data_IF_058761186640
#
_entry.id   IF_058761186640
#
_cell.length_a   1.000
_cell.length_b   1.000
_cell.length_c   1.000
_cell.angle_alpha   90.00
_cell.angle_beta   90.00
_cell.angle_gamma   90.00
#
_symmetry.space_group_name_H-M   'P 1'
#
loop_
_entity.id
_entity.type
_entity.pdbx_description
1 polymer ?
#
# COMPACT_ATOMS: atom_id res chain seq x y z
N UNK A 1 73.01 43.30 -16.17
CA UNK A 1 72.07 43.28 -15.20
C UNK A 1 71.09 43.27 -16.00
N UNK A 2 70.26 42.41 -15.40
CA UNK A 2 69.63 41.39 -16.02
C UNK A 2 68.18 41.72 -15.07
N UNK A 3 66.93 42.05 -15.34
CA UNK A 3 65.93 42.59 -14.74
C UNK A 3 64.70 41.14 -15.34
N UNK A 4 64.65 40.63 -13.83
CA UNK A 4 63.05 39.78 -14.37
C UNK A 4 62.16 40.88 -13.49
N UNK A 5 60.82 40.80 -14.59
CA UNK A 5 59.68 40.91 -14.28
C UNK A 5 58.57 40.25 -13.96
N UNK A 6 58.37 40.10 -12.51
CA UNK A 6 57.20 39.44 -12.45
C UNK A 6 56.28 39.53 -12.58
N UNK A 7 55.48 38.54 -13.50
CA UNK A 7 53.92 38.74 -13.40
C UNK A 7 52.81 38.39 -12.54
N UNK A 8 52.62 39.07 -11.54
CA UNK A 8 51.27 38.86 -11.05
C UNK A 8 50.19 38.37 -11.24
N UNK A 9 49.52 37.15 -11.33
CA UNK A 9 48.38 36.64 -11.71
C UNK A 9 47.57 36.60 -11.23
N UNK A 10 46.55 37.47 -11.36
CA UNK A 10 45.67 37.92 -10.07
C UNK A 10 44.24 36.89 -10.22
N UNK A 11 44.03 35.64 -9.41
CA UNK A 11 42.91 34.99 -9.80
C UNK A 11 41.73 35.67 -8.86
N UNK A 12 40.74 35.87 -10.10
CA UNK A 12 39.68 36.74 -9.22
C UNK A 12 38.60 34.97 -9.04
N UNK A 13 38.20 34.61 -7.86
CA UNK A 13 37.78 33.89 -7.24
C UNK A 13 35.77 34.40 -7.72
N UNK A 14 35.03 34.19 -8.75
CA UNK A 14 33.68 34.07 -9.12
C UNK A 14 33.30 33.30 -7.66
N UNK A 15 32.88 33.97 -6.68
CA UNK A 15 31.77 33.76 -5.84
C UNK A 15 30.18 33.39 -6.61
N UNK A 16 29.72 32.72 -7.13
CA UNK A 16 28.31 32.13 -7.51
C UNK A 16 27.78 31.89 -6.38
N UNK A 17 27.59 32.87 -5.81
CA UNK A 17 26.59 32.69 -4.80
C UNK A 17 25.29 32.62 -5.12
N UNK A 18 24.91 30.96 -5.75
CA UNK A 18 23.57 30.45 -5.65
C UNK A 18 22.52 31.15 -4.32
N UNK A 19 21.79 32.10 -5.12
CA UNK A 19 20.99 32.68 -4.25
C UNK A 19 19.72 31.34 -4.14
N UNK A 20 19.63 30.67 -3.17
CA UNK A 20 18.41 30.15 -2.59
C UNK A 20 17.45 30.99 -2.93
N UNK A 21 16.12 30.74 -3.21
CA UNK A 21 15.27 30.94 -3.75
C UNK A 21 14.35 30.65 -2.08
N UNK A 22 14.54 31.42 -0.95
CA UNK A 22 13.66 31.09 -0.02
C UNK A 22 12.30 31.30 0.42
N UNK A 23 12.16 32.06 -0.67
CA UNK A 23 10.80 33.40 -0.77
C UNK A 23 9.15 32.52 -1.13
N UNK A 24 9.50 31.80 -2.07
CA UNK A 24 7.78 31.07 -2.65
C UNK A 24 7.86 29.96 -1.99
N UNK A 25 8.76 29.24 -0.51
CA UNK A 25 8.26 27.99 0.18
C UNK A 25 7.53 28.38 1.24
N UNK A 26 7.31 29.70 1.74
CA UNK A 26 6.19 29.68 2.59
C UNK A 26 4.79 30.33 2.41
N UNK A 27 4.20 30.21 1.19
CA UNK A 27 3.73 30.59 0.07
C UNK A 27 2.66 29.72 0.24
N UNK A 28 3.61 28.68 -0.48
CA UNK A 28 2.54 27.30 -0.51
C UNK A 28 1.30 26.99 0.96
N UNK A 29 1.89 26.71 1.93
CA UNK A 29 1.27 26.89 3.36
C UNK A 29 1.75 25.21 3.34
N UNK A 30 2.97 24.63 3.34
CA UNK A 30 3.36 23.32 3.64
C UNK A 30 2.81 22.83 4.79
N UNK A 31 2.75 23.34 6.04
CA UNK A 31 1.67 22.51 7.16
C UNK A 31 0.50 22.34 6.84
N UNK A 32 -0.50 23.47 6.54
CA UNK A 32 -1.95 23.10 6.31
C UNK A 32 -2.15 22.05 5.26
N UNK A 33 -1.10 21.76 4.20
CA UNK A 33 -1.08 20.21 3.33
C UNK A 33 -0.99 19.34 4.76
N UNK A 34 0.13 19.24 4.87
CA UNK A 34 0.33 18.12 6.09
C UNK A 34 -0.21 17.81 7.28
N UNK A 35 -1.69 19.15 7.40
CA UNK A 35 -2.53 18.72 8.55
C UNK A 35 -3.40 18.30 7.71
N UNK A 36 -4.11 18.50 6.32
CA UNK A 36 -4.65 17.40 6.17
C UNK A 36 -4.48 16.51 5.84
N UNK A 37 -3.22 15.87 5.41
CA UNK A 37 -3.03 14.47 5.52
C UNK A 37 -3.03 13.74 6.92
N UNK A 38 -2.69 14.48 7.63
CA UNK A 38 -2.69 13.80 9.47
C UNK A 38 -4.64 13.47 9.43
N UNK A 39 -5.24 14.94 9.51
CA UNK A 39 -6.51 14.81 9.89
C UNK A 39 -7.48 14.46 9.32
N UNK A 40 -7.15 14.40 8.01
CA UNK A 40 -8.18 14.75 6.91
C UNK A 40 -8.12 12.90 5.99
N UNK A 41 -6.98 12.54 6.00
CA UNK A 41 -6.66 11.50 5.38
C UNK A 41 -6.15 10.35 5.69
N UNK A 42 -5.09 10.07 6.71
CA UNK A 42 -4.26 8.78 7.27
C UNK A 42 -5.02 8.36 8.83
N UNK A 43 -5.69 9.05 9.48
CA UNK A 43 -6.31 9.08 10.89
C UNK A 43 -7.69 8.26 10.63
N UNK A 44 -8.46 9.39 9.59
CA UNK A 44 -9.71 8.83 9.54
C UNK A 44 -9.78 7.13 8.68
N UNK A 45 -8.73 7.25 7.83
CA UNK A 45 -8.27 5.81 6.79
C UNK A 45 -8.44 4.98 8.09
N UNK A 46 -7.41 4.95 9.26
CA UNK A 46 -7.43 3.77 10.04
C UNK A 46 -8.33 3.72 10.98
N UNK A 47 -9.10 5.29 11.43
CA UNK A 47 -10.37 4.84 12.12
C UNK A 47 -11.51 4.43 11.53
N UNK A 48 -11.30 4.22 10.47
CA UNK A 48 -12.37 3.66 9.23
C UNK A 48 -12.12 2.00 9.66
N UNK A 49 -10.85 1.60 8.82
CA UNK A 49 -10.61 0.87 9.21
C UNK A 49 -10.54 -0.54 10.21
N UNK A 50 -10.51 0.32 11.69
CA UNK A 50 -11.25 -0.14 12.88
C UNK A 50 -12.64 -0.39 13.18
N UNK A 51 -13.20 0.74 12.40
CA UNK A 51 -14.71 0.61 12.59
C UNK A 51 -14.91 -1.14 11.79
N UNK A 52 -14.72 -1.19 10.70
CA UNK A 52 -14.53 -2.26 9.82
C UNK A 52 -14.12 -3.70 10.75
N UNK A 53 -12.95 -3.48 10.83
CA UNK A 53 -12.46 -4.48 12.15
C UNK A 53 -13.46 -5.10 13.40
N UNK A 54 -13.83 -4.06 13.52
CA UNK A 54 -14.99 -4.38 14.85
C UNK A 54 -16.46 -4.79 14.24
N UNK A 55 -16.96 -4.55 12.87
CA UNK A 55 -18.05 -5.01 12.45
C UNK A 55 -17.32 -6.58 11.99
N UNK A 56 -16.26 -6.83 11.37
CA UNK A 56 -16.09 -8.00 11.23
C UNK A 56 -15.86 -9.07 12.24
N UNK A 57 -15.70 -8.24 13.54
CA UNK A 57 -15.36 -8.92 14.76
C UNK A 57 -16.79 -9.72 15.25
N UNK A 58 -17.94 -8.48 15.37
CA UNK A 58 -18.79 -8.95 15.65
C UNK A 58 -19.73 -9.69 14.80
N UNK A 59 -19.68 -9.94 13.54
CA UNK A 59 -20.16 -10.60 12.88
C UNK A 59 -19.83 -12.39 12.66
N UNK A 60 -18.21 -12.77 12.87
CA UNK A 60 -17.64 -13.52 13.49
C UNK A 60 -17.73 -14.30 14.93
N UNK A 61 -18.40 -13.74 15.96
CA UNK A 61 -19.36 -13.98 17.21
C UNK A 61 -20.51 -14.48 16.87
N UNK A 62 -21.08 -13.99 16.00
CA UNK A 62 -22.74 -14.71 15.63
C UNK A 62 -22.39 -15.56 14.89
N UNK A 63 -21.34 -15.96 13.89
CA UNK A 63 -21.33 -17.02 13.07
C UNK A 63 -20.51 -18.28 14.26
N UNK A 64 -19.46 -17.66 15.12
CA UNK A 64 -18.89 -19.13 16.12
C UNK A 64 -20.13 -19.37 16.72
N UNK A 65 -21.10 -18.49 17.51
CA UNK A 65 -21.80 -18.98 18.58
C UNK A 65 -23.17 -19.99 17.74
N UNK A 66 -23.26 -20.13 16.44
CA UNK A 66 -24.65 -20.60 15.48
C UNK A 66 -24.37 -20.51 14.64
N UNK A 67 -23.14 -21.30 13.64
CA UNK A 67 -22.91 -21.48 12.33
C UNK A 67 -23.71 -21.55 11.25
N UNK A 68 -24.41 -20.86 10.36
CA UNK A 68 -24.89 -21.24 9.64
C UNK A 68 -24.64 -20.39 8.07
N UNK A 69 -25.35 -20.01 6.89
CA UNK A 69 -25.26 -20.02 5.45
C UNK A 69 -25.34 -18.72 5.66
N UNK A 70 -26.32 -17.98 6.19
CA UNK A 70 -26.97 -16.84 6.57
C UNK A 70 -25.52 -16.01 7.23
N UNK A 71 -24.85 -16.75 8.32
CA UNK A 71 -24.28 -15.87 9.22
C UNK A 71 -22.68 -15.72 8.25
N UNK A 72 -22.27 -16.99 8.14
CA UNK A 72 -20.94 -16.80 7.12
C UNK A 72 -20.98 -16.16 5.68
N UNK A 73 -22.86 -15.62 5.21
CA UNK A 73 -22.77 -14.57 4.07
C UNK A 73 -22.32 -13.38 5.02
N UNK A 74 -23.21 -13.06 6.14
CA UNK A 74 -23.23 -11.81 6.57
C UNK A 74 -21.38 -11.75 7.18
N UNK A 75 -20.64 -12.56 7.54
CA UNK A 75 -18.98 -12.83 8.10
C UNK A 75 -18.52 -12.65 6.77
N UNK A 76 -18.96 -12.89 5.59
CA UNK A 76 -17.61 -12.68 4.50
C UNK A 76 -17.91 -11.39 3.57
N UNK A 77 -19.35 -10.60 3.57
CA UNK A 77 -19.32 -9.28 3.49
C UNK A 77 -18.76 -7.97 4.46
N UNK A 78 -18.66 -8.98 6.02
CA UNK A 78 -18.11 -7.49 6.55
C UNK A 78 -16.73 -8.15 6.37
N UNK A 79 -16.10 -9.07 6.10
CA UNK A 79 -14.88 -9.31 5.74
C UNK A 79 -14.20 -8.36 4.55
N UNK A 80 -15.25 -8.80 3.58
CA UNK A 80 -14.82 -7.77 2.10
C UNK A 80 -15.02 -6.10 2.46
N UNK A 81 -15.79 -5.94 3.37
CA UNK A 81 -15.50 -4.22 3.41
C UNK A 81 -14.15 -4.08 4.64
N UNK A 82 -13.57 -5.02 5.16
CA UNK A 82 -12.64 -4.58 5.84
C UNK A 82 -11.43 -4.69 5.21
N UNK A 83 -11.40 -5.46 4.27
CA UNK A 83 -10.71 -5.49 3.18
C UNK A 83 -10.40 -4.11 2.55
N UNK A 84 -11.32 -3.87 1.57
CA UNK A 84 -11.83 -2.42 1.35
C UNK A 84 -10.99 -1.31 1.89
N UNK A 85 -11.65 -1.49 3.23
CA UNK A 85 -11.48 -0.51 4.23
C UNK A 85 -9.37 -0.52 3.97
N UNK A 86 -8.98 -1.67 3.94
CA UNK A 86 -7.49 -1.73 4.66
C UNK A 86 -6.63 -1.29 3.03
N UNK A 87 -7.45 -1.20 2.00
CA UNK A 87 -6.61 -0.32 0.84
C UNK A 87 -6.50 1.06 0.81
N UNK A 88 -7.31 1.85 1.62
CA UNK A 88 -7.31 3.11 2.37
C UNK A 88 -6.00 3.27 3.14
N UNK A 89 -5.60 2.24 3.89
CA UNK A 89 -4.15 2.70 4.75
C UNK A 89 -2.93 1.91 4.36
N UNK A 90 -3.01 1.05 3.52
CA UNK A 90 -1.88 0.88 2.74
C UNK A 90 -0.74 1.44 2.29
N UNK A 91 -1.12 2.43 1.66
CA UNK A 91 -0.30 3.85 1.52
C UNK A 91 0.38 4.01 1.95
N UNK A 92 0.04 3.97 3.82
CA UNK A 92 0.87 4.89 4.90
C UNK A 92 1.59 4.13 5.35
N UNK A 93 1.80 3.14 4.94
CA UNK A 93 2.61 2.29 5.19
C UNK A 93 4.02 2.49 6.06
N UNK A 94 4.98 3.25 5.19
CA UNK A 94 6.15 4.26 6.00
C UNK A 94 6.13 5.15 6.79
N UNK A 95 4.65 5.82 7.46
CA UNK A 95 4.19 6.72 8.65
C UNK A 95 4.82 6.12 9.42
N UNK A 96 5.56 6.29 10.62
CA UNK A 96 6.26 5.87 12.08
C UNK A 96 5.76 5.05 12.58
N UNK A 97 4.30 5.57 13.13
CA UNK A 97 3.00 4.75 13.80
C UNK A 97 2.99 3.30 12.67
N UNK A 98 3.10 3.20 11.39
CA UNK A 98 2.78 2.11 10.63
C UNK A 98 3.88 1.25 10.72
N UNK A 99 4.62 1.65 9.99
CA UNK A 99 6.27 1.28 10.04
C UNK A 99 6.45 0.36 11.39
N UNK A 100 6.70 0.69 12.49
CA UNK A 100 7.24 0.14 13.97
C UNK A 100 6.41 -1.09 13.81
N UNK A 101 5.47 -1.33 13.36
CA UNK A 101 4.33 -2.34 13.47
C UNK A 101 4.35 -3.45 12.51
N UNK A 102 5.27 -3.50 11.33
CA UNK A 102 5.53 -3.60 10.06
C UNK A 102 3.91 -4.09 9.10
N UNK A 103 3.06 -2.66 9.02
CA UNK A 103 1.57 -2.81 8.80
C UNK A 103 1.26 -3.93 7.87
N UNK A 104 2.18 -3.42 6.61
CA UNK A 104 1.77 -4.46 5.56
C UNK A 104 2.16 -5.74 5.85
N UNK A 105 3.16 -6.30 5.88
CA UNK A 105 3.46 -7.72 6.28
C UNK A 105 2.92 -8.11 7.26
N UNK A 106 2.46 -7.64 8.24
CA UNK A 106 1.36 -8.20 9.36
C UNK A 106 -0.13 -8.18 9.26
N UNK A 107 -0.30 -7.00 8.40
CA UNK A 107 -1.60 -7.22 8.04
C UNK A 107 -2.57 -7.84 5.97
N UNK A 108 -1.71 -7.42 5.42
CA UNK A 108 -1.74 -7.74 4.15
C UNK A 108 -1.04 -8.65 3.07
N UNK A 109 -0.03 -9.74 3.32
CA UNK A 109 1.13 -10.15 2.55
C UNK A 109 0.34 -11.31 2.24
N UNK A 110 0.25 -11.53 0.37
CA UNK A 110 -0.12 -12.32 -0.14
C UNK A 110 1.10 -12.76 -1.16
N UNK A 111 0.89 -14.03 -1.48
CA UNK A 111 -0.42 -15.02 -0.98
C UNK A 111 -0.42 -16.03 0.06
N UNK A 112 -1.13 -16.39 0.81
CA UNK A 112 -0.92 -16.97 2.02
C UNK A 112 -0.63 -18.17 1.44
N UNK A 113 0.17 -19.23 2.63
CA UNK A 113 0.06 -20.55 2.51
C UNK A 113 -1.02 -21.41 3.12
N UNK A 114 -1.67 -21.89 2.07
CA UNK A 114 -2.86 -22.08 2.68
C UNK A 114 -2.82 -23.78 2.99
N UNK A 115 -1.68 -24.82 2.44
CA UNK A 115 -1.42 -25.68 3.66
C UNK A 115 -0.63 -25.85 4.48
N UNK A 116 -0.08 -24.88 5.04
CA UNK A 116 0.60 -24.46 6.07
C UNK A 116 -0.40 -23.74 7.08
N UNK A 117 -1.65 -23.02 6.84
CA UNK A 117 -2.68 -22.74 7.95
C UNK A 117 -3.27 -23.70 8.24
N UNK A 118 -3.74 -25.09 7.20
CA UNK A 118 -4.12 -26.27 7.51
C UNK A 118 -3.95 -27.04 8.64
N UNK A 119 -2.11 -26.76 8.16
CA UNK A 119 -1.52 -27.50 9.13
C UNK A 119 -1.21 -26.88 11.08
N UNK A 120 -1.52 -26.22 10.74
CA UNK A 120 -1.66 -25.27 12.20
C UNK A 120 -3.30 -25.00 12.76
N UNK A 121 -4.26 -25.37 12.02
CA UNK A 121 -5.65 -25.41 12.66
C UNK A 121 -5.15 -26.93 12.95
N UNK A 122 -5.12 -28.00 12.08
CA UNK A 122 -4.73 -29.46 12.87
C UNK A 122 -4.18 -29.72 14.03
N UNK A 123 -2.75 -28.74 14.20
CA UNK A 123 -1.98 -29.05 15.54
C UNK A 123 -2.70 -28.62 16.30
N UNK A 124 -3.88 -27.52 16.34
CA UNK A 124 -4.41 -26.68 17.24
C UNK A 124 -3.65 -25.65 17.79
N UNK A 125 -2.63 -25.06 16.89
CA UNK A 125 -1.71 -24.05 17.13
C UNK A 125 -1.94 -22.61 16.29
N UNK A 126 -3.19 -22.20 17.65
CA UNK A 126 -3.75 -20.94 17.00
C UNK A 126 -4.41 -20.11 17.84
N UNK A 127 -3.66 -20.09 18.82
CA UNK A 127 -3.87 -18.69 19.78
C UNK A 127 -3.42 -17.23 19.04
N UNK A 128 -3.73 -16.12 19.78
CA UNK A 128 -4.15 -14.56 19.68
C UNK A 128 -2.08 -14.98 19.75
N UNK A 129 -1.57 -15.05 20.39
CA UNK A 129 0.00 -15.16 20.72
C UNK A 129 0.91 -15.94 19.88
N UNK A 130 0.28 -17.47 19.24
CA UNK A 130 0.76 -18.16 18.52
C UNK A 130 0.36 -17.16 17.01
N UNK A 131 -0.56 -16.66 16.41
CA UNK A 131 -0.71 -15.93 15.42
C UNK A 131 0.12 -14.82 15.22
N UNK A 132 0.48 -13.71 16.47
CA UNK A 132 1.22 -12.74 16.21
C UNK A 132 2.91 -13.24 15.88
N UNK A 133 3.27 -14.26 16.29
CA UNK A 133 4.73 -14.94 15.90
C UNK A 133 4.51 -15.47 14.98
N UNK A 134 3.92 -16.04 13.78
CA UNK A 134 3.76 -16.67 13.11
C UNK A 134 4.39 -15.35 11.53
N UNK A 135 5.03 -15.95 10.79
CA UNK A 135 5.41 -15.79 9.27
C UNK A 135 3.97 -15.08 8.83
N UNK A 136 4.52 -13.90 7.89
CA UNK A 136 3.38 -13.08 6.57
C UNK A 136 2.42 -14.11 6.38
N UNK A 137 3.29 -15.47 5.62
CA UNK A 137 2.38 -16.09 4.47
C UNK A 137 1.52 -16.62 5.28
N UNK A 138 1.34 -17.08 6.55
CA UNK A 138 0.09 -17.67 7.84
C UNK A 138 -1.07 -16.44 8.61
N UNK A 139 -0.67 -15.31 8.28
CA UNK A 139 -1.55 -14.46 9.26
C UNK A 139 -2.19 -13.27 8.03
N UNK A 140 -3.17 -12.36 8.53
CA UNK A 140 -3.34 -11.14 7.83
C UNK A 140 -4.44 -11.60 6.86
N UNK A 141 -5.26 -10.53 6.28
CA UNK A 141 -6.42 -10.65 5.10
C UNK A 141 -6.41 -11.84 4.72
N UNK A 142 -5.19 -11.93 3.96
CA UNK A 142 -5.32 -13.04 2.78
C UNK A 142 -5.52 -14.61 3.78
N UNK A 143 -5.08 -14.54 4.87
CA UNK A 143 -4.90 -15.69 5.52
C UNK A 143 -6.97 -16.35 5.80
N UNK A 144 -7.28 -14.46 6.22
CA UNK A 144 -8.85 -14.87 6.66
C UNK A 144 -9.47 -15.09 5.31
N UNK A 145 -9.20 -14.69 3.95
CA UNK A 145 -9.38 -14.72 2.74
C UNK A 145 -10.19 -16.66 2.61
N UNK A 146 -8.87 -17.03 2.44
CA UNK A 146 -8.54 -18.36 1.74
C UNK A 146 -9.57 -19.06 3.02
N UNK A 147 -10.20 -18.42 4.39
CA UNK A 147 -10.59 -19.46 5.30
C UNK A 147 -12.29 -18.98 5.42
N UNK A 148 -12.84 -18.11 4.64
CA UNK A 148 -14.11 -17.84 4.48
C UNK A 148 -14.47 -17.90 3.05
N UNK A 149 -13.18 -17.94 2.03
CA UNK A 149 -14.05 -18.20 0.10
C UNK A 149 -13.05 -19.17 -0.44
N UNK A 150 -13.43 -19.47 -1.62
CA UNK A 150 -12.97 -20.54 -2.05
C UNK A 150 -13.42 -20.08 -3.92
N UNK A 151 -12.82 -20.63 -4.51
CA UNK A 151 -12.78 -20.85 -6.28
C UNK A 151 -13.74 -22.52 -6.19
N UNK A 152 -13.68 -23.07 -5.22
CA UNK A 152 -13.63 -24.41 -5.75
C UNK A 152 -14.75 -25.22 -4.88
N UNK A 153 -15.17 -24.56 -3.74
CA UNK A 153 -15.75 -25.43 -2.60
C UNK A 153 -17.26 -23.98 -2.55
N UNK A 154 -18.43 -24.69 -2.33
CA UNK A 154 -19.52 -23.90 -2.49
C UNK A 154 -19.50 -23.35 -1.15
N UNK A 155 -20.40 -22.37 -0.40
CA UNK A 155 -20.59 -21.81 1.05
C UNK A 155 -20.74 -23.26 1.89
N UNK A 156 -21.59 -23.98 1.48
CA UNK A 156 -22.01 -25.10 2.47
C UNK A 156 -20.49 -26.10 2.67
N UNK A 157 -19.91 -26.12 2.06
CA UNK A 157 -18.81 -26.93 2.18
C UNK A 157 -17.41 -26.08 3.05
N UNK A 158 -17.77 -24.40 3.00
CA UNK A 158 -16.88 -23.85 3.53
C UNK A 158 -17.24 -23.88 5.22
N UNK A 159 -18.67 -23.75 5.16
CA UNK A 159 -19.55 -24.04 6.26
C UNK A 159 -19.06 -25.13 7.53
N UNK A 160 -19.32 -26.42 6.58
CA UNK A 160 -18.60 -27.37 7.15
C UNK A 160 -17.36 -27.64 7.70
N UNK A 161 -16.28 -26.71 7.19
CA UNK A 161 -15.09 -26.58 8.19
C UNK A 161 -15.42 -25.73 9.49
N UNK A 162 -15.94 -25.46 9.45
CA UNK A 162 -16.56 -24.61 11.34
C UNK A 162 -17.63 -25.54 11.58
N UNK A 163 -18.47 -26.30 11.58
CA UNK A 163 -19.22 -27.50 11.96
C UNK A 163 -19.16 -29.06 12.01
N UNK A 164 -19.18 -29.44 10.79
CA UNK A 164 -18.91 -30.81 10.72
C UNK A 164 -17.27 -31.30 10.97
N UNK A 165 -16.58 -30.71 10.96
CA UNK A 165 -15.18 -31.24 10.38
C UNK A 165 -14.59 -31.57 12.30
N UNK A 166 -13.72 -32.44 12.12
CA UNK A 166 -13.36 -32.96 13.43
C UNK A 166 -12.53 -31.49 13.77
N UNK A 167 -11.95 -30.66 12.86
CA UNK A 167 -10.77 -29.57 13.36
C UNK A 167 -12.08 -28.02 13.62
N UNK A 168 -13.17 -28.46 13.52
CA UNK A 168 -14.32 -27.24 13.45
C UNK A 168 -13.95 -25.99 14.38
N UNK A 169 -13.32 -26.46 15.98
CA UNK A 169 -13.24 -25.69 16.60
C UNK A 169 -11.86 -24.65 16.57
N UNK A 170 -10.81 -25.40 15.91
CA UNK A 170 -9.88 -24.95 15.47
C UNK A 170 -9.82 -24.04 14.45
N UNK A 171 -10.24 -24.32 13.66
CA UNK A 171 -10.57 -23.04 12.51
C UNK A 171 -11.62 -21.95 13.16
N UNK A 172 -12.68 -22.08 13.83
CA UNK A 172 -13.21 -21.08 15.08
C UNK A 172 -11.69 -19.87 15.66
N UNK A 173 -11.25 -20.45 16.03
CA UNK A 173 -10.30 -20.29 17.30
C UNK A 173 -9.45 -19.84 16.12
N UNK A 174 -8.71 -20.30 14.95
CA UNK A 174 -7.49 -19.89 14.17
C UNK A 174 -7.92 -18.41 13.53
N UNK A 175 -9.34 -18.52 13.03
CA UNK A 175 -9.73 -17.15 12.43
C UNK A 175 -9.75 -15.83 13.19
N UNK A 176 -10.90 -16.40 14.53
CA UNK A 176 -11.14 -15.53 15.67
C UNK A 176 -9.56 -14.97 16.24
N UNK A 177 -8.42 -15.72 16.22
CA UNK A 177 -7.07 -15.14 16.45
C UNK A 177 -6.41 -14.05 15.29
N UNK A 178 -6.86 -14.45 14.16
CA UNK A 178 -6.28 -13.55 12.55
C UNK A 178 -7.14 -12.26 13.21
N UNK A 179 -8.31 -12.17 13.60
CA UNK A 179 -9.25 -10.51 13.61
C UNK A 179 -8.55 -10.22 14.95
N UNK A 180 -8.61 -10.58 16.10
CA UNK A 180 -7.56 -9.93 17.17
C UNK A 180 -6.45 -9.31 16.78
N UNK A 181 -5.42 -10.15 16.01
CA UNK A 181 -4.47 -9.72 15.66
C UNK A 181 -4.39 -8.42 14.60
N UNK A 182 -5.47 -8.46 13.81
CA UNK A 182 -5.46 -7.48 13.13
C UNK A 182 -6.06 -6.08 13.66
N UNK A 183 -6.98 -6.40 14.57
CA UNK A 183 -7.49 -5.30 15.44
C UNK A 183 -6.11 -4.89 16.54
N UNK A 184 -5.56 -5.33 16.95
CA UNK A 184 -4.47 -5.22 17.69
C UNK A 184 -3.25 -4.30 17.24
N UNK A 185 -3.34 -4.31 16.05
CA UNK A 185 -2.61 -3.77 15.04
C UNK A 185 -2.98 -2.26 14.73
N UNK A 186 -3.79 -2.29 14.47
CA UNK A 186 -4.76 -1.19 13.77
C UNK A 186 -4.68 -0.29 15.20
N UNK A 187 -5.30 -1.14 16.56
CA UNK A 187 -5.18 -0.09 17.77
C UNK A 187 -3.69 0.70 18.14
N UNK A 188 -2.56 -0.11 17.85
CA UNK A 188 -1.25 0.53 18.22
C UNK A 188 -1.43 1.71 17.20
N UNK A 189 -1.39 1.00 15.99
CA UNK A 189 -1.26 2.61 15.19
C UNK A 189 -2.36 3.76 15.20
N UNK A 190 -3.62 3.48 15.84
CA UNK A 190 -4.23 4.63 15.87
C UNK A 190 -3.55 5.56 17.27
N UNK A 191 -3.55 4.60 18.49
CA UNK A 191 -3.06 5.29 19.65
C UNK A 191 -1.39 6.35 19.28
N UNK A 192 -0.25 5.60 18.61
CA UNK A 192 0.62 6.14 18.10
C UNK A 192 0.24 7.76 17.50
N UNK A 193 -0.80 7.74 16.05
CA UNK A 193 -0.61 8.73 15.61
C UNK A 193 -1.54 9.70 17.17
N UNK A 194 -2.21 9.38 17.87
CA UNK A 194 -2.45 10.33 18.64
C UNK A 194 -1.03 11.22 19.69
N UNK A 195 -0.06 10.46 19.73
CA UNK A 195 1.21 11.10 20.05
C UNK A 195 1.85 11.88 18.73
N UNK A 196 1.96 11.57 17.83
CA UNK A 196 2.97 11.37 16.25
C UNK A 196 2.52 12.72 15.07
N UNK A 197 0.85 12.54 15.67
CA UNK A 197 0.34 13.92 14.28
C UNK A 197 0.97 15.19 14.49
N UNK A 198 1.24 15.70 15.58
CA UNK A 198 2.08 17.14 15.98
C UNK A 198 3.36 17.03 15.37
N UNK A 199 3.98 15.96 15.30
CA UNK A 199 5.13 15.90 14.67
C UNK A 199 5.33 15.83 13.45
N UNK A 200 4.52 15.13 12.87
CA UNK A 200 4.36 14.94 11.35
C UNK A 200 3.97 16.25 10.90
N UNK A 201 2.81 17.08 11.45
CA UNK A 201 2.25 18.06 10.54
C UNK A 201 3.88 19.38 10.79
N UNK A 202 4.06 19.59 12.12
CA UNK A 202 5.56 20.67 11.84
C UNK A 202 6.67 20.12 11.52
N UNK A 203 7.09 19.14 10.92
CA UNK A 203 8.50 18.57 10.20
C UNK A 203 7.90 18.66 8.85
N UNK A 204 8.00 19.79 8.27
CA UNK A 204 7.79 20.19 6.51
C UNK A 204 9.19 20.67 6.04
N UNK A 205 10.01 20.00 6.97
CA UNK A 205 11.30 20.24 6.19
C UNK A 205 11.38 18.93 4.86
N UNK A 206 12.64 18.43 4.09
CA UNK A 206 12.96 17.60 3.67
C UNK A 206 14.18 16.25 4.19
N UNK A 207 14.00 16.42 5.53
CA UNK A 207 15.01 15.43 5.88
C UNK A 207 14.10 14.42 6.23
N UNK A 208 15.13 13.08 6.45
CA UNK A 208 14.45 11.59 6.43
C UNK A 208 13.15 11.49 6.98
N UNK A 209 13.25 12.68 8.22
CA UNK A 209 12.12 11.97 9.02
C UNK A 209 10.71 12.93 8.73
N UNK A 210 11.01 13.86 7.97
CA UNK A 210 9.87 14.92 7.81
C UNK A 210 8.34 14.45 7.11
N UNK A 211 7.41 15.23 7.34
CA UNK A 211 6.85 14.58 6.72
C UNK A 211 6.66 14.28 5.40
N UNK A 212 7.07 15.58 4.29
CA UNK A 212 7.54 14.85 3.15
C UNK A 212 8.38 13.70 2.65
N UNK A 213 9.40 13.32 3.23
CA UNK A 213 10.06 12.45 2.87
C UNK A 213 9.07 11.16 3.32
N UNK A 214 8.37 11.28 4.08
CA UNK A 214 7.52 10.08 5.16
C UNK A 214 6.62 9.97 3.70
N UNK A 215 5.67 10.68 3.42
CA UNK A 215 4.73 10.59 2.49
C UNK A 215 4.72 10.11 0.89
N UNK A 216 6.29 10.70 0.14
CA UNK A 216 6.98 9.71 -1.13
C UNK A 216 7.46 9.01 -0.49
N UNK A 217 8.28 8.47 0.38
CA UNK A 217 8.49 7.02 0.63
C UNK A 217 7.27 6.17 0.27
N UNK A 218 6.13 6.81 0.91
CA UNK A 218 4.93 5.58 1.36
C UNK A 218 4.29 5.38 -0.25
N UNK A 219 4.05 6.40 -0.10
CA UNK A 219 3.26 6.86 -2.05
C UNK A 219 4.50 5.77 -2.96
N UNK A 220 5.96 6.18 -3.16
CA UNK A 220 6.45 5.25 -3.83
C UNK A 220 6.77 3.96 -3.71
N UNK A 221 6.73 3.59 -2.20
CA UNK A 221 6.99 1.98 -1.91
C UNK A 221 5.41 1.35 -2.53
N UNK A 222 4.42 2.27 -2.35
CA UNK A 222 3.32 1.41 -2.26
C UNK A 222 2.99 1.36 -4.06
N UNK A 223 3.52 2.35 -4.97
CA UNK A 223 3.39 2.20 -6.38
C UNK A 223 4.31 0.93 -6.97
N UNK A 224 5.83 1.10 -6.05
CA UNK A 224 6.37 -0.34 -6.29
C UNK A 224 5.86 -1.51 -5.84
N UNK A 225 5.15 -2.00 -4.56
CA UNK A 225 4.08 -2.70 -4.48
C UNK A 225 3.01 -3.11 -5.57
N UNK A 226 2.36 -1.93 -5.63
CA UNK A 226 1.43 -2.64 -7.48
C UNK A 226 2.13 -3.06 -8.58
N UNK A 227 3.18 -2.54 -8.69
CA UNK A 227 4.14 -2.71 -10.06
C UNK A 227 4.61 -4.61 -9.62
N UNK A 228 4.98 -4.43 -8.74
CA UNK A 228 5.89 -5.64 -8.19
C UNK A 228 5.00 -6.95 -7.48
N UNK A 229 4.33 -6.65 -6.87
CA UNK A 229 3.15 -7.55 -6.12
C UNK A 229 1.54 -7.75 -6.72
N UNK A 230 1.10 -6.62 -6.98
CA UNK A 230 -0.23 -6.71 -7.76
C UNK A 230 -0.33 -7.41 -8.61
N UNK A 231 1.10 -6.72 -9.87
CA UNK A 231 0.35 -6.81 -11.47
C UNK A 231 1.63 -7.56 -11.25
N UNK A 232 2.73 -7.87 -11.32
CA UNK A 232 4.15 -8.22 -11.64
C UNK A 232 3.75 -9.79 -11.97
N UNK A 233 4.11 -9.89 -10.14
CA UNK A 233 4.37 -11.71 -9.57
C UNK A 233 3.23 -12.49 -10.56
N UNK A 234 2.15 -12.44 -10.44
CA UNK A 234 0.87 -12.76 -11.06
C UNK A 234 1.49 -13.08 -12.83
N UNK A 235 1.81 -12.20 -12.89
CA UNK A 235 2.58 -12.00 -14.44
C UNK A 235 3.29 -12.48 -14.92
N UNK A 236 4.06 -13.30 -13.74
CA UNK A 236 5.48 -13.88 -14.27
C UNK A 236 7.01 -13.14 -14.02
N UNK A 237 6.73 -11.75 -13.76
CA UNK A 237 7.82 -11.41 -13.29
C UNK A 237 8.59 -10.88 -12.52
N UNK A 238 10.18 -11.24 -12.30
CA UNK A 238 10.72 -11.29 -11.11
C UNK A 238 11.56 -9.96 -11.59
N UNK A 239 11.42 -8.94 -10.47
CA UNK A 239 11.99 -7.89 -10.84
C UNK A 239 11.10 -7.16 -12.13
N UNK A 240 12.43 -6.70 -12.93
CA UNK A 240 12.01 -6.13 -14.34
C UNK A 240 11.82 -7.63 -15.84
N UNK A 241 12.45 -8.59 -15.32
CA UNK A 241 12.31 -9.79 -15.91
C UNK A 241 11.01 -10.13 -16.20
N UNK A 242 10.84 -10.77 -17.63
CA UNK A 242 9.94 -11.37 -17.73
C UNK A 242 9.93 -12.90 -17.79
N UNK A 243 9.38 -14.00 -17.35
CA UNK A 243 9.01 -15.20 -17.41
C UNK A 243 8.42 -16.20 -18.14
N UNK A 244 8.43 -16.64 -18.40
CA UNK A 244 7.38 -17.69 -19.17
C UNK A 244 6.70 -18.06 -18.13
N UNK A 245 6.73 -18.20 -17.13
CA UNK A 245 5.88 -18.73 -15.94
C UNK A 245 4.70 -17.84 -14.85
N UNK A 246 3.53 -17.70 -15.24
CA UNK A 246 2.54 -17.13 -14.53
C UNK A 246 2.41 -17.69 -12.72
N UNK A 247 1.87 -16.77 -12.45
CA UNK A 247 1.32 -17.45 -10.78
C UNK A 247 0.12 -16.70 -10.37
N UNK A 248 -0.92 -16.98 -11.61
CA UNK A 248 -2.25 -16.47 -10.92
C UNK A 248 -2.88 -16.57 -9.94
N UNK A 249 -2.34 -17.80 -8.47
CA UNK A 249 -2.93 -17.62 -7.25
C UNK A 249 -1.74 -16.91 -6.65
N UNK A 250 -1.34 -16.15 -6.95
CA UNK A 250 -0.34 -14.94 -6.21
C UNK A 250 -0.93 -13.61 -6.38
N UNK A 251 -2.17 -13.68 -6.45
CA UNK A 251 -2.76 -12.13 -7.00
C UNK A 251 -3.66 -12.09 -6.02
N UNK A 252 -3.61 -10.30 -5.33
CA UNK A 252 -4.54 -10.09 -4.20
C UNK A 252 -6.05 -10.55 -4.08
N UNK A 253 -6.27 -10.84 -3.06
CA UNK A 253 -7.74 -11.34 -3.01
C UNK A 253 -8.45 -12.34 -3.98
N UNK A 254 -7.43 -13.58 -3.88
CA UNK A 254 -7.45 -14.93 -4.71
C UNK A 254 -8.23 -15.47 -4.93
N UNK A 255 -9.03 -15.57 -3.33
CA UNK A 255 -10.44 -16.79 -3.03
C UNK A 255 -11.48 -15.99 -3.23
N UNK A 256 -11.61 -14.54 -3.04
CA UNK A 256 -12.99 -13.99 -3.61
C UNK A 256 -13.05 -13.41 -4.70
N UNK A 257 -12.21 -13.24 -5.51
CA UNK A 257 -12.25 -12.75 -6.78
C UNK A 257 -12.15 -11.32 -6.97
N UNK A 258 -11.45 -10.45 -6.16
CA UNK A 258 -11.17 -8.91 -5.80
C UNK A 258 -10.01 -8.44 -6.58
N UNK A 259 -9.23 -9.25 -7.06
CA UNK A 259 -8.08 -8.75 -7.47
C UNK A 259 -8.09 -7.53 -8.45
N UNK A 260 -9.10 -7.21 -9.29
CA UNK A 260 -9.27 -6.18 -10.25
C UNK A 260 -9.89 -4.90 -9.16
N UNK A 261 -10.35 -5.36 -8.18
CA UNK A 261 -10.90 -3.92 -7.64
C UNK A 261 -10.31 -3.71 -6.69
N UNK A 262 -9.52 -4.35 -5.93
CA UNK A 262 -8.08 -3.76 -5.25
C UNK A 262 -6.95 -3.04 -5.50
N UNK A 263 -6.75 -2.91 -7.02
CA UNK A 263 -5.93 -2.76 -8.53
C UNK A 263 -6.45 -1.43 -8.79
N UNK A 264 -7.97 -1.29 -9.17
CA UNK A 264 -8.51 -0.13 -9.04
C UNK A 264 -9.02 1.15 -7.52
N UNK A 265 -8.94 0.31 -6.73
CA UNK A 265 -8.88 1.20 -5.03
C UNK A 265 -7.71 1.67 -4.95
N UNK A 266 -6.35 0.89 -5.74
CA UNK A 266 -4.68 1.42 -5.03
C UNK A 266 -4.64 2.40 -6.23
N UNK A 267 -5.08 2.27 -7.27
CA UNK A 267 -4.77 3.66 -8.09
C UNK A 267 -5.43 4.97 -7.76
N UNK A 268 -7.13 4.52 -7.40
CA UNK A 268 -7.56 5.71 -7.17
C UNK A 268 -7.37 6.53 -5.72
N UNK A 269 -6.71 5.60 -4.95
CA UNK A 269 -6.59 6.16 -3.50
C UNK A 269 -5.11 6.82 -3.75
N UNK A 270 -4.43 6.25 -4.41
CA UNK A 270 -2.84 7.16 -4.61
C UNK A 270 -3.51 8.29 -5.38
N UNK A 271 -4.25 8.62 -6.38
CA UNK A 271 -4.57 9.51 -7.05
C UNK A 271 -5.01 10.94 -6.04
N UNK A 272 -6.48 10.19 -5.03
CA UNK A 272 -7.12 11.11 -4.23
C UNK A 272 -5.34 11.28 -3.03
N UNK A 273 -5.09 10.57 -2.77
CA UNK A 273 -3.89 11.27 -2.20
C UNK A 273 -2.40 12.41 -2.17
N UNK A 274 -2.25 11.87 -3.22
CA UNK A 274 -1.55 12.67 -4.38
C UNK A 274 -2.08 14.14 -4.63
N UNK A 275 -3.47 14.36 -4.85
CA UNK A 275 -4.31 15.67 -4.82
C UNK A 275 -4.77 16.02 -3.04
N UNK A 276 -4.11 15.32 -2.35
CA UNK A 276 -4.85 15.40 -0.75
C UNK A 276 -6.43 15.67 -0.45
N UNK A 277 -6.98 14.31 -1.32
CA UNK A 277 -8.40 14.52 -1.02
C UNK A 277 -8.72 13.40 -0.56
N UNK A 278 -9.97 13.60 0.11
CA UNK A 278 -10.56 12.58 1.40
C UNK A 278 -12.16 12.98 0.84
N UNK A 279 -13.16 12.64 2.39
CA UNK A 279 -14.06 13.55 1.90
C UNK A 279 -14.29 15.00 1.80
N UNK A 280 -13.51 15.95 2.72
CA UNK A 280 -13.21 17.11 2.03
C UNK A 280 -11.97 17.39 0.97
N UNK A 281 -11.92 17.96 0.33
CA UNK A 281 -10.56 18.96 -0.85
C UNK A 281 -9.85 19.46 0.18
N UNK A 282 -8.37 19.19 0.13
CA UNK A 282 -7.49 19.83 0.89
C UNK A 282 -6.53 20.03 -0.20
N UNK A 283 -5.18 20.63 0.08
CA UNK A 283 -4.10 20.62 -0.46
C UNK A 283 -3.53 19.08 -0.52
N UNK A 284 -2.65 18.94 -1.31
CA UNK A 284 -2.18 17.81 -1.47
C UNK A 284 -0.65 18.04 -2.46
N UNK A 285 0.20 16.94 -2.05
CA UNK A 285 1.51 17.18 -2.65
C UNK A 285 2.12 16.93 -4.47
N UNK A 286 0.54 17.06 -5.33
CA UNK A 286 0.33 17.22 -6.58
C UNK A 286 0.59 19.05 -6.74
N UNK A 287 -0.54 19.81 -5.58
CA UNK A 287 -0.45 20.72 -5.74
C UNK A 287 0.98 21.85 -5.73
N UNK A 288 1.88 21.25 -4.51
CA UNK A 288 2.77 21.74 -4.15
C UNK A 288 3.56 21.28 -5.03
N UNK A 289 3.94 20.64 -6.10
CA UNK A 289 4.35 20.18 -7.39
C UNK A 289 4.11 20.83 -8.30
N UNK A 290 3.04 21.16 -8.60
CA UNK A 290 2.13 22.10 -9.45
C UNK A 290 2.78 23.68 -9.68
N UNK A 291 3.39 24.17 -7.88
CA UNK A 291 3.70 25.33 -7.94
C UNK A 291 5.36 25.50 -8.52
N UNK A 292 5.68 24.37 -8.42
CA UNK A 292 7.77 24.43 -8.20
C UNK A 292 7.80 24.01 -10.08
N UNK A 293 6.65 23.70 -10.89
CA UNK A 293 7.06 24.03 -12.37
C UNK A 293 7.85 22.93 -12.79
N UNK A 294 8.40 21.91 -12.62
CA UNK A 294 9.57 21.12 -13.02
C UNK A 294 8.81 19.93 -14.38
N UNK A 295 9.27 19.59 -14.72
CA UNK A 295 9.26 18.48 -15.99
C UNK A 295 9.60 17.28 -15.75
N UNK A 296 8.56 16.37 -16.17
CA UNK A 296 8.88 14.95 -16.05
C UNK A 296 10.04 14.56 -16.75
N UNK A 297 10.42 13.21 -16.62
CA UNK A 297 11.18 12.55 -17.35
C UNK A 297 10.49 12.37 -18.79
N UNK A 298 9.52 12.22 -18.86
CA UNK A 298 8.37 12.42 -20.62
C UNK A 298 8.26 13.53 -20.97
N UNK A 299 8.93 14.92 -20.32
CA UNK A 299 8.83 15.85 -20.53
C UNK A 299 7.56 16.63 -20.89
N UNK A 300 6.76 16.29 -20.23
CA UNK A 300 5.12 17.45 -19.90
C UNK A 300 5.54 17.90 -18.52
N UNK A 301 4.10 18.18 -17.84
CA UNK A 301 4.47 18.67 -16.52
C UNK A 301 4.50 17.88 -15.64
N UNK A 302 5.29 17.74 -14.30
CA UNK A 302 5.39 16.97 -13.28
C UNK A 302 3.91 16.09 -12.78
N UNK A 303 3.40 17.76 -12.29
CA UNK A 303 2.24 16.83 -11.59
C UNK A 303 1.38 16.54 -11.97
N UNK A 304 0.83 17.15 -13.99
CA UNK A 304 -0.04 16.37 -14.84
C UNK A 304 0.23 14.84 -15.46
N UNK A 305 1.69 14.49 -15.43
CA UNK A 305 2.23 13.44 -16.33
C UNK A 305 1.86 12.54 -15.31
N UNK A 306 2.11 12.50 -13.72
CA UNK A 306 1.88 11.85 -12.52
C UNK A 306 0.44 11.20 -12.37
N UNK A 307 -0.83 12.10 -12.60
CA UNK A 307 -1.88 12.18 -12.81
C UNK A 307 -2.86 11.21 -13.68
N UNK A 308 -2.15 11.81 -15.14
CA UNK A 308 -2.75 11.14 -16.97
C UNK A 308 -2.12 9.66 -16.11
N UNK A 309 -0.83 9.55 -15.95
CA UNK A 309 -0.30 7.69 -15.74
C UNK A 309 -1.10 6.84 -15.19
N UNK A 310 -1.88 7.71 -14.03
CA UNK A 310 -2.34 6.95 -12.95
C UNK A 310 -3.30 6.52 -13.86
N UNK A 311 -4.12 7.33 -14.84
CA UNK A 311 -5.36 7.30 -15.19
C UNK A 311 -5.26 6.03 -16.65
N UNK A 312 -4.16 5.91 -17.15
CA UNK A 312 -3.35 5.30 -17.68
C UNK A 312 -3.61 3.70 -17.12
N UNK A 313 -3.31 3.69 -15.57
CA UNK A 313 -2.70 2.11 -15.29
C UNK A 313 -4.34 1.83 -14.99
N UNK A 314 -5.09 2.22 -14.68
CA UNK A 314 -6.82 2.82 -14.51
C UNK A 314 -7.24 1.71 -15.89
N UNK A 315 -7.48 2.56 -16.45
CA UNK A 315 -7.88 1.52 -17.81
C UNK A 315 -7.05 0.48 -18.43
N UNK A 316 -5.65 0.56 -18.36
CA UNK A 316 -4.83 -0.49 -17.96
C UNK A 316 -5.82 -2.15 -17.53
N UNK A 317 -5.70 -1.66 -15.68
CA UNK A 317 -6.81 -2.59 -15.30
C UNK A 317 -8.23 -3.14 -15.76
N UNK A 318 -8.56 -2.03 -16.20
CA UNK A 318 -10.24 -2.25 -16.79
C UNK A 318 -9.71 -3.32 -17.90
N UNK A 319 -9.16 -2.94 -18.81
CA UNK A 319 -9.30 -3.93 -20.12
C UNK A 319 -8.52 -5.32 -19.47
N UNK A 320 -7.96 -5.38 -17.87
CA UNK A 320 -8.05 -6.62 -17.89
C UNK A 320 -9.10 -7.74 -17.36
N UNK A 321 -10.23 -7.09 -17.46
CA UNK A 321 -11.33 -7.77 -17.11
C UNK A 321 -11.84 -7.82 -15.84
N UNK A 322 -12.74 -8.90 -15.30
CA UNK A 322 -13.02 -9.24 -14.08
C UNK A 322 -12.05 -9.64 -12.93
N UNK A 323 -11.15 -10.46 -13.52
CA UNK A 323 -10.16 -11.71 -12.85
C UNK A 323 -8.98 -11.65 -13.75
N UNK A 324 -7.99 -11.01 -12.67
CA UNK A 324 -6.55 -10.52 -13.00
C UNK A 324 -5.73 -12.31 -13.11
N UNK A 325 -6.49 -13.19 -12.63
CA UNK A 325 -5.84 -14.73 -11.78
C UNK A 325 -6.29 -14.97 -13.52
N UNK A 326 -7.56 -14.86 -13.79
CA UNK A 326 -7.80 -15.68 -15.33
C UNK A 326 -6.93 -14.42 -16.47
N UNK A 327 -6.77 -13.13 -16.41
CA UNK A 327 -5.81 -12.54 -17.19
C UNK A 327 -4.51 -13.25 -17.53
N UNK A 328 -4.06 -13.25 -16.57
CA UNK A 328 -2.29 -13.81 -16.52
C UNK A 328 -2.49 -15.20 -16.96
N UNK A 329 -3.64 -16.36 -16.74
CA UNK A 329 -3.56 -17.28 -17.41
C UNK A 329 -4.11 -16.99 -19.10
N UNK A 330 -4.72 -16.62 -19.25
CA UNK A 330 -5.77 -16.59 -20.74
C UNK A 330 -5.25 -15.53 -21.54
N UNK A 331 -4.60 -14.18 -21.04
CA UNK A 331 -4.53 -13.27 -21.84
C UNK A 331 -3.08 -12.60 -21.32
N UNK A 332 -1.95 -13.04 -21.30
CA UNK A 332 -0.72 -12.80 -20.85
C UNK A 332 -0.46 -11.31 -21.58
N UNK A 333 -0.34 -10.70 -22.76
CA UNK A 333 -0.34 -9.52 -23.16
C UNK A 333 -0.86 -8.55 -22.59
N UNK A 334 -2.36 -8.50 -22.03
CA UNK A 334 -2.87 -7.41 -21.52
C UNK A 334 -2.22 -7.43 -20.08
N UNK A 335 -1.85 -8.29 -19.41
CA UNK A 335 -1.19 -8.11 -18.43
C UNK A 335 0.13 -7.83 -18.37
N UNK A 336 1.01 -7.94 -19.28
CA UNK A 336 2.09 -6.96 -19.70
C UNK A 336 2.24 -5.79 -20.04
N UNK A 337 1.04 -5.38 -20.70
CA UNK A 337 0.92 -3.82 -20.66
C UNK A 337 0.83 -3.31 -19.48
N UNK A 338 -0.63 -3.43 -18.77
CA UNK A 338 -0.84 -3.22 -17.29
C UNK A 338 0.96 -3.13 -16.58
N UNK A 339 1.57 -3.98 -16.64
CA UNK A 339 2.90 -4.24 -16.08
C UNK A 339 4.26 -3.09 -16.68
N UNK A 340 3.76 -2.55 -17.77
CA UNK A 340 4.58 -1.43 -18.52
C UNK A 340 4.37 -0.08 -18.05
N UNK A 341 3.33 0.17 -18.23
CA UNK A 341 2.42 1.23 -17.73
C UNK A 341 2.43 1.38 -15.81
N UNK A 342 2.31 0.23 -15.61
CA UNK A 342 2.97 0.75 -13.96
C UNK A 342 3.93 0.65 -13.64
N UNK A 343 5.07 0.23 -14.58
CA UNK A 343 6.51 0.94 -14.32
C UNK A 343 6.92 2.11 -15.01
N UNK A 344 6.37 2.79 -16.07
CA UNK A 344 6.22 4.22 -16.23
C UNK A 344 5.92 4.70 -14.91
N UNK A 345 4.48 4.63 -14.46
CA UNK A 345 3.99 5.07 -13.28
C UNK A 345 5.11 5.24 -11.68
N UNK A 346 5.93 4.01 -12.49
CA UNK A 346 7.52 3.70 -10.72
C UNK A 346 7.67 4.97 -11.10
N UNK A 347 8.43 5.38 -12.47
CA UNK A 347 9.76 6.00 -12.83
C UNK A 347 9.34 7.73 -12.29
N UNK A 348 7.95 8.39 -12.72
CA UNK A 348 7.31 9.63 -12.25
C UNK A 348 7.44 9.35 -10.15
N UNK A 349 6.93 8.62 -9.64
CA UNK A 349 6.87 8.88 -8.56
C UNK A 349 8.19 8.54 -7.77
N UNK A 350 8.93 7.70 -8.04
CA UNK A 350 10.34 6.98 -7.54
C UNK A 350 11.30 8.02 -7.91
N UNK A 351 11.43 8.55 -8.93
CA UNK A 351 12.19 9.02 -9.45
C UNK A 351 12.11 10.33 -9.86
N UNK A 352 11.39 11.01 -10.48
CA UNK A 352 10.74 12.61 -10.89
C UNK A 352 10.50 13.15 -9.58
N UNK A 353 9.49 12.60 -8.62
CA UNK A 353 8.71 13.07 -7.55
C UNK A 353 9.87 13.65 -6.25
N UNK A 354 10.57 12.55 -6.00
CA UNK A 354 11.45 12.80 -4.96
C UNK A 354 12.61 13.88 -5.35
N UNK A 355 12.86 13.71 -6.74
CA UNK A 355 13.92 14.91 -7.59
C UNK A 355 13.62 16.23 -7.13
N UNK A 356 12.47 16.43 -7.41
CA UNK A 356 11.55 18.08 -7.64
C UNK A 356 11.67 18.33 -6.70
N UNK A 357 10.66 17.48 -5.11
CA UNK A 357 11.10 17.97 -3.68
C UNK A 357 12.40 17.85 -3.28
N UNK A 358 13.19 17.50 -3.50
CA UNK A 358 14.46 17.44 -2.68
C UNK A 358 14.62 16.37 -1.61
N UNK A 359 13.78 15.13 -1.89
CA UNK A 359 13.94 14.14 -0.88
C UNK A 359 14.36 13.25 -1.26
N UNK A 360 14.88 12.30 -0.41
CA UNK A 360 15.87 10.94 -0.34
C UNK A 360 14.71 10.07 -0.69
N UNK A 361 14.97 8.77 -1.22
CA UNK A 361 14.24 7.36 -1.38
C UNK A 361 15.19 6.55 -0.66
N UNK A 362 14.70 6.09 1.00
CA UNK A 362 14.77 5.44 1.56
C UNK A 362 14.34 3.78 2.37
N UNK A 363 13.58 3.67 0.98
CA UNK A 363 13.52 1.95 1.13
C UNK A 363 14.38 1.63 0.12
N UNK A 364 14.42 -0.06 0.94
CA UNK A 364 15.59 -0.45 -0.27
C UNK A 364 13.98 -1.93 -1.09
N UNK A 365 14.06 -1.56 -2.55
CA UNK A 365 13.53 -2.48 -3.75
C UNK A 365 14.62 -3.56 -3.10
N UNK A 366 13.75 -4.61 -3.91
CA UNK A 366 14.10 -5.95 -4.23
C UNK A 366 14.73 -6.09 -5.96
N UNK A 367 14.65 -4.90 -6.02
CA UNK A 367 14.68 -5.75 -7.69
C UNK A 367 16.19 -4.98 -8.52
N UNK A 368 17.13 -4.62 -7.36
CA UNK A 368 18.64 -4.79 -7.55
C UNK A 368 18.76 -3.21 -8.88
N UNK A 369 17.94 -2.21 -8.34
CA UNK A 369 18.14 -0.91 -9.31
C UNK A 369 19.35 -0.10 -8.20
#
# INVERSE_FOLDING_TARGET
MKYNKLFLFSIILILVTCNKKSSDDDNFGKKEMFTNYAENLIIPAYQNYGTKLSDLQAAFDAFKTAPDITKLNTLQNAFSATYEAWQYCEIYDKTAPADAVMSTENSNYYPCSADSIEAYITRGDNSVASIKSKRKYYKGLAAIEYLLFSRTLTNQEILDRYTTSANANSYKTYLGSLITNLQTIQSTINTSWSNYSSIFIENVSTDASSAFSTMVNSIAQRTDDLKRMQVGKPAGYQGNVSTIYTAPNAVQAYYSDHSIDYMLLTLQNMKDVLNGKAALDGKGIIDYVRTLGYSSTFGGNLADDILNQIDVCIAKVNDCGADYSVTVSSNKPKADALFLETKKLLVLIKVDLPSALGVSINYTDSDGD
#
